data_IF_102434261446
#
_entry.id   IF_102434261446
#
_cell.length_a   1.000
_cell.length_b   1.000
_cell.length_c   1.000
_cell.angle_alpha   90.00
_cell.angle_beta   90.00
_cell.angle_gamma   90.00
#
_symmetry.space_group_name_H-M   'P 1'
#
loop_
_entity.id
_entity.type
_entity.pdbx_description
1 polymer ?
#
# COMPACT_ATOMS: atom_id res chain seq x y z
N UNK A 1 11.69 -16.18 -23.61
CA UNK A 1 10.04 -15.82 -23.16
C UNK A 1 9.37 -15.26 -23.92
N UNK A 2 8.40 -15.45 -24.65
CA UNK A 2 6.76 -14.87 -24.77
C UNK A 2 6.67 -13.53 -24.23
N UNK A 3 6.97 -12.36 -24.58
CA UNK A 3 6.34 -11.36 -24.21
C UNK A 3 4.94 -11.26 -24.36
N UNK A 4 3.76 -11.73 -23.76
CA UNK A 4 2.57 -10.95 -23.84
C UNK A 4 2.16 -9.62 -23.49
N UNK A 5 2.41 -9.06 -24.56
CA UNK A 5 2.39 -7.78 -24.70
C UNK A 5 0.49 -7.05 -25.28
N UNK A 6 0.15 -5.79 -24.16
CA UNK A 6 -1.15 -5.61 -24.23
C UNK A 6 -1.20 -3.99 -24.36
N UNK A 7 -2.23 -3.76 -25.36
CA UNK A 7 -2.65 -2.54 -25.58
C UNK A 7 -2.98 -1.90 -24.71
N UNK A 8 -2.44 -0.65 -23.80
CA UNK A 8 -3.37 0.17 -23.32
C UNK A 8 -3.55 1.73 -23.68
N UNK A 9 -5.14 1.84 -23.46
CA UNK A 9 -5.47 3.51 -23.92
C UNK A 9 -5.29 4.37 -22.85
N UNK A 10 -4.60 5.27 -23.02
CA UNK A 10 -4.97 6.66 -22.12
C UNK A 10 -5.07 7.78 -22.71
N UNK A 11 -5.96 8.06 -22.19
CA UNK A 11 -6.92 9.64 -22.64
C UNK A 11 -6.47 10.62 -21.80
N UNK A 12 -6.63 12.04 -22.22
CA UNK A 12 -6.27 13.18 -21.55
C UNK A 12 -7.44 14.30 -22.80
N UNK A 13 -7.68 14.88 -22.30
CA UNK A 13 -8.93 15.31 -22.61
C UNK A 13 -9.50 14.89 -24.07
N UNK A 14 -9.09 15.10 -25.37
CA UNK A 14 -9.52 14.75 -26.66
C UNK A 14 -8.48 14.06 -27.36
N UNK A 15 -7.63 13.68 -26.74
CA UNK A 15 -6.46 13.01 -26.78
C UNK A 15 -6.32 11.41 -26.72
N UNK A 16 -6.56 10.71 -27.16
CA UNK A 16 -6.40 9.21 -27.09
C UNK A 16 -4.98 8.42 -28.02
N UNK A 17 -4.55 8.15 -27.02
CA UNK A 17 -3.17 7.20 -27.35
C UNK A 17 -3.51 5.93 -27.28
N UNK A 18 -3.07 5.09 -27.99
CA UNK A 18 -2.77 3.76 -27.22
C UNK A 18 -0.99 3.08 -26.98
N UNK A 19 -0.43 3.06 -25.83
CA UNK A 19 1.10 2.43 -25.58
C UNK A 19 0.85 0.32 -25.76
N UNK A 20 1.88 -0.18 -26.24
CA UNK A 20 2.15 -1.36 -26.00
C UNK A 20 2.35 -1.70 -24.43
N UNK A 21 2.24 -2.60 -23.88
CA UNK A 21 2.59 -2.52 -22.27
C UNK A 21 2.56 -4.18 -21.71
N UNK A 22 3.24 -4.13 -20.87
CA UNK A 22 3.12 -5.72 -20.09
C UNK A 22 2.14 -6.01 -19.78
N UNK A 23 1.54 -7.51 -19.82
CA UNK A 23 0.19 -8.17 -19.51
C UNK A 23 0.54 -8.46 -18.00
N UNK A 24 -1.17 -8.00 -17.35
CA UNK A 24 -1.51 -8.12 -15.82
C UNK A 24 -0.16 -9.56 -15.59
N UNK A 25 -0.59 -10.26 -16.30
CA UNK A 25 -0.40 -11.47 -15.83
C UNK A 25 0.71 -12.36 -16.02
N UNK A 26 1.99 -11.06 -15.94
CA UNK A 26 3.32 -11.35 -16.11
C UNK A 26 4.28 -11.91 -14.91
N UNK A 27 3.42 -11.28 -13.84
CA UNK A 27 3.82 -12.02 -12.16
C UNK A 27 2.27 -11.43 -11.23
N UNK A 28 2.66 -12.14 -10.53
CA UNK A 28 1.71 -12.90 -9.34
C UNK A 28 1.31 -11.43 -8.42
N UNK A 29 0.04 -10.73 -8.84
CA UNK A 29 0.44 -9.36 -7.84
C UNK A 29 -0.93 -9.47 -6.24
N UNK A 30 -0.71 -10.99 -6.15
CA UNK A 30 -1.40 -11.09 -4.34
C UNK A 30 -0.65 -10.50 -3.61
N UNK A 31 -2.04 -9.63 -3.07
CA UNK A 31 -1.53 -8.74 -1.68
C UNK A 31 -0.37 -9.63 -0.80
N UNK A 32 0.65 -9.28 -0.31
CA UNK A 32 1.88 -9.92 0.25
C UNK A 32 0.88 -9.68 1.94
N UNK A 33 0.30 -10.68 2.90
CA UNK A 33 0.00 -10.43 4.02
C UNK A 33 -0.39 -9.09 4.82
N UNK A 34 -1.27 -8.70 4.09
CA UNK A 34 -1.31 -7.01 4.52
C UNK A 34 -1.88 -7.05 5.32
N UNK A 35 -1.92 -6.02 6.66
CA UNK A 35 -2.66 -6.07 7.78
C UNK A 35 -4.11 -5.01 7.11
N UNK A 36 -4.23 -4.22 6.39
CA UNK A 36 -4.86 -3.59 6.01
C UNK A 36 -6.18 -4.53 5.69
N UNK A 37 -5.83 -5.10 4.39
CA UNK A 37 -6.14 -6.46 3.78
C UNK A 37 -6.54 -7.14 4.78
N UNK A 38 -6.23 -8.00 6.00
CA UNK A 38 -6.42 -8.78 6.82
C UNK A 38 -7.71 -7.69 7.74
N UNK A 39 -7.51 -6.74 7.86
CA UNK A 39 -8.69 -6.15 8.91
C UNK A 39 -9.76 -6.19 8.20
N UNK A 40 -9.76 -5.41 6.48
CA UNK A 40 -10.71 -5.72 6.20
C UNK A 40 -11.35 -6.15 5.77
N UNK A 41 -11.09 -7.99 5.82
CA UNK A 41 -11.07 -9.35 5.18
C UNK A 41 -11.60 -9.93 6.98
N UNK A 42 -11.46 -9.63 8.04
CA UNK A 42 -11.95 -9.93 9.27
C UNK A 42 -11.14 -11.12 9.59
N UNK A 43 -9.86 -11.02 8.98
CA UNK A 43 -8.48 -12.03 9.28
C UNK A 43 -7.26 -11.28 10.39
N UNK A 44 -8.11 -9.99 11.29
CA UNK A 44 -7.31 -10.02 12.01
C UNK A 44 -8.43 -9.98 13.29
N UNK A 45 -8.08 -10.16 14.75
CA UNK A 45 -9.11 -10.22 15.57
C UNK A 45 -8.91 -8.92 15.69
N UNK A 46 -9.78 -7.98 16.82
CA UNK A 46 -9.94 -6.33 17.26
C UNK A 46 -8.58 -6.60 18.29
N UNK A 47 -8.25 -7.58 19.26
CA UNK A 47 -7.38 -7.73 20.09
C UNK A 47 -5.91 -7.13 19.66
N UNK A 48 -5.58 -8.27 18.29
CA UNK A 48 -4.30 -8.43 17.58
C UNK A 48 -4.13 -6.44 17.18
N UNK A 49 -5.10 -6.47 16.56
CA UNK A 49 -5.69 -5.08 15.90
C UNK A 49 -5.02 -3.73 16.68
N UNK A 50 -5.19 -3.77 18.39
CA UNK A 50 -5.06 -2.95 19.51
C UNK A 50 -3.77 -3.25 19.41
N UNK A 51 -3.28 -4.09 19.72
CA UNK A 51 -2.03 -4.77 19.89
C UNK A 51 -1.28 -4.34 19.14
N UNK A 52 -1.33 -4.14 17.11
CA UNK A 52 -0.26 -3.29 16.05
C UNK A 52 -0.35 -1.69 16.53
N UNK A 53 -1.25 -1.70 17.08
CA UNK A 53 -1.32 0.33 17.40
C UNK A 53 -0.68 0.51 18.34
N UNK A 54 -0.55 -0.47 19.58
CA UNK A 54 0.33 0.00 20.55
C UNK A 54 2.06 -0.08 20.56
N UNK A 55 2.21 -1.21 19.59
CA UNK A 55 3.75 -1.30 18.88
C UNK A 55 4.08 -0.14 17.77
N UNK A 56 2.90 0.34 17.02
CA UNK A 56 2.92 1.17 16.33
C UNK A 56 3.34 2.75 16.74
N UNK A 57 2.57 3.02 18.03
CA UNK A 57 2.80 4.22 18.83
C UNK A 57 4.17 4.37 19.58
N UNK A 58 4.30 3.12 19.81
CA UNK A 58 5.61 2.60 21.02
C UNK A 58 6.99 3.10 19.97
N UNK A 59 6.87 2.29 18.18
CA UNK A 59 8.11 2.82 17.44
C UNK A 59 8.27 4.55 17.50
N UNK A 60 6.92 5.07 17.00
CA UNK A 60 7.03 6.61 16.34
C UNK A 60 7.32 7.16 17.81
N UNK A 61 7.12 6.69 18.81
CA UNK A 61 7.89 7.01 20.16
C UNK A 61 8.87 7.44 20.21
N UNK A 62 9.60 6.44 20.44
CA UNK A 62 11.00 5.72 20.72
C UNK A 62 11.97 5.90 19.54
N UNK A 63 11.77 5.27 18.46
CA UNK A 63 12.37 4.80 17.66
C UNK A 63 12.32 5.75 15.79
N UNK A 64 11.32 6.04 15.64
CA UNK A 64 11.22 7.09 14.85
C UNK A 64 11.62 8.42 14.81
N UNK A 65 12.48 8.58 13.85
CA UNK A 65 13.35 9.94 13.68
C UNK A 65 12.46 10.86 12.86
N UNK A 66 12.08 11.83 14.05
CA UNK A 66 11.26 13.09 13.44
C UNK A 66 11.76 14.32 13.97
N UNK A 67 11.82 15.36 12.64
CA UNK A 67 12.12 16.55 13.07
C UNK A 67 11.36 17.40 13.49
N UNK A 68 12.10 18.20 15.00
CA UNK A 68 11.69 18.91 16.04
C UNK A 68 10.11 19.77 15.66
N UNK A 69 10.36 19.94 14.66
CA UNK A 69 9.41 20.88 14.11
C UNK A 69 7.63 20.44 13.39
N UNK A 70 8.44 19.44 13.11
CA UNK A 70 6.79 18.12 13.43
C UNK A 70 6.86 17.00 13.98
N UNK A 71 7.05 17.58 15.07
CA UNK A 71 6.80 16.39 16.42
C UNK A 71 5.07 16.45 16.64
N UNK A 72 4.87 17.20 16.73
CA UNK A 72 3.27 17.70 16.34
C UNK A 72 2.09 16.92 15.31
N UNK A 73 3.15 16.57 14.22
CA UNK A 73 2.38 15.98 13.00
C UNK A 73 2.05 14.70 13.00
N UNK A 74 3.46 13.96 14.68
CA UNK A 74 3.11 12.28 14.28
C UNK A 74 1.87 11.65 14.78
N UNK A 75 1.20 11.28 14.01
CA UNK A 75 -0.44 10.48 14.30
C UNK A 75 -0.22 9.35 15.30
N UNK A 76 -0.08 9.55 16.08
CA UNK A 76 -0.35 8.17 17.05
C UNK A 76 -2.25 7.99 17.08
N UNK A 77 -2.03 6.78 17.74
CA UNK A 77 -3.57 6.25 17.81
C UNK A 77 -4.29 6.34 18.87
#
# INVERSE_FOLDING_TARGET
METNSVTKRVTFNDNCVYFETYSIDIYDRYPIESTIYKLCYKRISNKDWIKIHEELNKYKHQEMVVHKDSLHNTRFH
#
